data_IF_601521897602
#
_entry.id   IF_601521897602
#
_cell.length_a   1.000
_cell.length_b   1.000
_cell.length_c   1.000
_cell.angle_alpha   90.00
_cell.angle_beta   90.00
_cell.angle_gamma   90.00
#
_symmetry.space_group_name_H-M   'P 1'
#
loop_
_entity.id
_entity.type
_entity.pdbx_description
1 polymer ?
#
# COMPACT_ATOMS: atom_id res chain seq x y z
N UNK A 1 23.89 -13.90 6.35
CA UNK A 1 23.39 -12.80 4.82
C UNK A 1 24.75 -11.61 4.96
N UNK A 2 25.27 -11.66 4.10
CA UNK A 2 25.93 -10.33 3.97
C UNK A 2 25.36 -8.69 3.32
N UNK A 3 26.10 -7.50 3.71
CA UNK A 3 25.36 -6.50 3.61
C UNK A 3 24.56 -6.48 1.97
N UNK A 4 25.50 -6.69 1.24
CA UNK A 4 24.80 -6.66 -0.23
C UNK A 4 23.33 -7.24 0.12
N UNK A 5 22.97 -8.84 0.05
CA UNK A 5 21.99 -9.88 0.38
C UNK A 5 21.15 -9.10 0.95
N UNK A 6 21.56 -7.89 2.27
CA UNK A 6 20.04 -6.97 2.75
C UNK A 6 19.55 -6.03 1.72
N UNK A 7 20.73 -5.52 1.30
CA UNK A 7 20.25 -4.07 0.55
C UNK A 7 19.77 -4.23 -0.59
N UNK A 8 19.76 -5.83 -1.44
CA UNK A 8 19.67 -6.32 -2.68
C UNK A 8 17.55 -6.57 -2.05
N UNK A 9 17.61 -7.14 -1.11
CA UNK A 9 16.05 -7.53 -0.38
C UNK A 9 15.21 -6.55 -0.42
N UNK A 10 15.73 -5.54 0.45
CA UNK A 10 15.23 -4.54 0.77
C UNK A 10 14.69 -3.34 -0.26
N UNK A 11 15.55 -3.74 -1.37
CA UNK A 11 15.56 -2.98 -3.30
C UNK A 11 14.19 -4.15 -4.07
N UNK A 12 14.34 -5.05 -3.31
CA UNK A 12 12.96 -5.34 -3.84
C UNK A 12 11.99 -5.42 -3.11
N UNK A 13 11.75 -5.62 -1.64
CA UNK A 13 10.70 -5.04 -1.18
C UNK A 13 10.03 -4.18 -1.00
N UNK A 14 10.93 -2.49 -1.67
CA UNK A 14 10.25 -1.35 -2.18
C UNK A 14 10.22 -1.03 -3.46
N UNK A 15 10.62 -2.39 -4.24
CA UNK A 15 9.67 -2.47 -5.25
C UNK A 15 8.48 -3.02 -5.71
N UNK A 16 8.13 -3.93 -4.59
CA UNK A 16 7.04 -5.36 -4.49
C UNK A 16 6.05 -3.95 -3.81
N UNK A 17 6.63 -3.35 -3.02
CA UNK A 17 5.34 -1.70 -2.43
C UNK A 17 4.80 -0.87 -3.39
N UNK A 18 5.46 -0.52 -4.38
CA UNK A 18 5.52 0.66 -5.10
C UNK A 18 4.45 0.01 -6.09
N UNK A 19 4.70 -1.77 -6.82
CA UNK A 19 3.98 -2.31 -7.29
C UNK A 19 2.19 -2.80 -6.84
N UNK A 20 2.61 -2.68 -5.78
CA UNK A 20 1.23 -3.56 -5.12
C UNK A 20 0.43 -1.90 -4.99
N UNK A 21 0.65 -0.97 -5.27
CA UNK A 21 -0.02 0.12 -5.26
C UNK A 21 -0.99 0.51 -6.62
N UNK A 22 -0.33 0.06 -7.71
CA UNK A 22 -0.98 -0.02 -8.65
C UNK A 22 -2.40 -0.47 -8.86
N UNK A 23 -2.98 -1.55 -8.11
CA UNK A 23 -4.34 -2.02 -8.59
C UNK A 23 -5.26 -0.81 -7.81
N UNK A 24 -5.05 -0.75 -6.57
CA UNK A 24 -5.81 0.13 -5.50
C UNK A 24 -6.12 1.69 -6.38
N UNK A 25 -4.40 2.07 -6.85
CA UNK A 25 -4.60 3.40 -7.51
C UNK A 25 -5.96 3.68 -8.76
N UNK A 26 -5.30 2.14 -9.58
CA UNK A 26 -6.00 2.38 -10.59
C UNK A 26 -8.05 2.11 -10.69
N UNK A 27 -7.91 1.06 -9.44
CA UNK A 27 -9.67 1.07 -9.46
C UNK A 27 -10.65 2.13 -8.47
N UNK A 28 -9.47 2.90 -7.54
CA UNK A 28 -9.98 4.16 -7.27
C UNK A 28 -9.80 5.02 -7.99
N UNK A 29 -9.28 5.80 -9.40
CA UNK A 29 -9.09 6.63 -9.96
C UNK A 29 -10.69 6.70 -11.40
N UNK A 30 -10.29 4.74 -11.78
CA UNK A 30 -11.75 3.96 -12.92
C UNK A 30 -13.04 4.58 -11.95
N UNK A 31 -13.21 3.98 -10.47
CA UNK A 31 -14.60 4.43 -10.15
C UNK A 31 -14.48 5.93 -9.50
N UNK A 32 -13.91 7.09 -9.47
CA UNK A 32 -14.18 8.36 -9.82
C UNK A 32 -14.49 8.71 -11.04
N UNK A 33 -14.10 7.88 -11.77
CA UNK A 33 -14.59 8.14 -13.49
C UNK A 33 -15.58 7.68 -13.61
N UNK A 34 -16.59 6.50 -12.99
CA UNK A 34 -17.34 5.68 -12.98
C UNK A 34 -18.67 6.68 -12.85
N UNK A 35 -18.14 7.21 -11.46
CA UNK A 35 -18.87 8.09 -10.81
C UNK A 35 -19.34 9.15 -11.49
N UNK A 36 -18.76 9.64 -12.24
CA UNK A 36 -18.84 10.65 -13.27
C UNK A 36 -19.59 10.39 -14.13
N UNK A 37 -19.62 9.25 -14.94
CA UNK A 37 -20.45 8.82 -15.78
C UNK A 37 -21.81 8.32 -15.70
N UNK A 38 -21.98 7.85 -14.66
CA UNK A 38 -23.62 7.29 -14.24
C UNK A 38 -23.32 6.17 -13.23
N UNK A 39 -22.21 6.03 -12.50
CA UNK A 39 -21.78 4.55 -11.39
C UNK A 39 -23.20 4.77 -10.27
N UNK A 40 -23.19 6.22 -9.74
CA UNK A 40 -24.33 6.66 -8.78
C UNK A 40 -25.63 6.54 -9.29
N UNK A 41 -26.06 6.63 -10.36
CA UNK A 41 -27.53 6.44 -10.93
C UNK A 41 -27.64 5.02 -11.52
N UNK A 42 -26.47 3.88 -11.54
CA UNK A 42 -26.93 2.55 -11.76
C UNK A 42 -27.95 1.81 -10.94
N UNK A 43 -28.20 0.75 -11.14
CA UNK A 43 -28.90 -0.18 -10.12
C UNK A 43 -28.15 -0.19 -9.40
N UNK A 44 -29.05 -1.19 -7.92
CA UNK A 44 -28.33 -0.68 -6.31
C UNK A 44 -27.24 -2.21 -6.23
N UNK A 45 -27.29 -3.17 -7.28
CA UNK A 45 -26.90 -4.50 -7.81
C UNK A 45 -25.14 -4.38 -8.10
N UNK A 46 -25.17 -3.13 -9.40
CA UNK A 46 -23.93 -2.43 -9.73
C UNK A 46 -23.41 -1.75 -8.85
N UNK A 47 -23.98 -0.88 -7.66
CA UNK A 47 -23.32 -0.02 -6.94
C UNK A 47 -22.42 -0.99 -5.95
N UNK A 48 -23.07 -1.70 -4.99
CA UNK A 48 -23.25 -2.86 -4.18
C UNK A 48 -22.15 -3.62 -4.75
N UNK A 49 -21.51 -4.25 -6.25
CA UNK A 49 -20.74 -4.68 -6.82
C UNK A 49 -19.44 -3.63 -7.10
N UNK A 50 -19.25 -2.69 -7.20
CA UNK A 50 -18.38 -1.50 -7.40
C UNK A 50 -17.33 -1.40 -5.67
N UNK A 51 -18.90 -1.09 -5.04
CA UNK A 51 -18.06 -1.17 -3.64
C UNK A 51 -17.57 -2.01 -3.26
N UNK A 52 -18.07 -3.62 -3.27
CA UNK A 52 -17.44 -4.63 -3.03
C UNK A 52 -16.37 -5.16 -3.30
N UNK A 53 -15.88 -4.96 -4.69
CA UNK A 53 -14.51 -4.54 -5.75
C UNK A 53 -13.32 -3.95 -5.11
N UNK A 54 -14.10 -2.66 -4.50
CA UNK A 54 -13.14 -1.22 -4.33
C UNK A 54 -12.51 -2.40 -2.48
N UNK A 55 -13.93 -3.00 -2.27
CA UNK A 55 -13.30 -2.83 -0.37
C UNK A 55 -12.18 -3.99 -0.72
N UNK A 56 -12.66 -5.51 -1.39
CA UNK A 56 -11.55 -6.60 -1.91
C UNK A 56 -9.96 -6.09 -2.34
N UNK A 57 -10.60 -5.36 -3.02
CA UNK A 57 -8.38 -5.08 -3.91
C UNK A 57 -8.25 -3.93 -2.98
N UNK A 58 -8.51 -3.31 -2.38
CA UNK A 58 -8.44 -1.91 -1.02
C UNK A 58 -7.73 -3.21 0.33
N UNK A 59 -8.43 -3.80 0.57
CA UNK A 59 -7.78 -4.90 1.94
C UNK A 59 -6.74 -5.84 1.69
N UNK A 60 -6.67 -6.12 0.33
CA UNK A 60 -5.59 -7.05 -0.29
C UNK A 60 -4.45 -6.42 -0.21
N UNK A 61 -4.68 -4.96 -1.47
CA UNK A 61 -3.16 -4.07 -1.28
C UNK A 61 -3.13 -3.51 0.25
N UNK A 62 -4.06 -3.69 1.49
CA UNK A 62 -3.56 -2.80 3.01
C UNK A 62 -2.52 -4.30 3.37
N UNK A 63 -3.11 -5.82 3.12
CA UNK A 63 -2.40 -6.67 3.52
C UNK A 63 -1.18 -6.64 3.29
N UNK A 64 -0.92 -7.02 1.72
CA UNK A 64 0.46 -6.83 1.20
C UNK A 64 1.21 -5.76 1.18
N UNK A 65 1.19 -4.35 1.16
CA UNK A 65 1.89 -3.09 1.69
C UNK A 65 2.20 -3.25 3.39
N UNK A 66 1.17 -4.19 4.16
CA UNK A 66 1.65 -4.44 5.74
C UNK A 66 2.84 -5.36 5.62
N UNK A 67 2.52 -6.46 5.04
CA UNK A 67 4.05 -7.60 5.04
C UNK A 67 4.74 -7.11 4.25
N UNK A 68 5.06 -6.10 3.43
CA UNK A 68 6.21 -5.74 3.02
C UNK A 68 7.05 -4.77 3.60
N UNK A 69 6.18 -4.04 4.08
CA UNK A 69 6.62 -2.80 5.00
C UNK A 69 7.36 -3.78 6.26
N UNK A 70 6.77 -5.01 7.02
CA UNK A 70 6.77 -5.60 7.98
C UNK A 70 8.23 -6.42 8.03
N UNK A 71 8.50 -6.85 6.15
CA UNK A 71 9.90 -7.26 6.04
C UNK A 71 10.62 -6.28 5.73
N UNK A 72 10.35 -5.26 5.07
CA UNK A 72 11.65 -3.89 5.13
C UNK A 72 11.93 -3.51 6.48
N UNK A 73 10.95 -3.28 7.34
CA UNK A 73 11.40 -3.04 9.02
C UNK A 73 12.61 -4.33 9.31
N UNK A 74 12.60 -5.58 9.34
CA UNK A 74 13.41 -6.35 9.53
C UNK A 74 14.86 -6.43 8.84
N UNK A 75 14.68 -6.15 7.78
CA UNK A 75 15.60 -6.30 6.41
C UNK A 75 16.85 -4.75 7.49
N UNK A 76 16.17 -3.69 7.54
CA UNK A 76 16.66 -2.40 8.67
C UNK A 76 17.34 -3.11 9.83
N UNK A 77 16.79 -3.86 10.48
CA UNK A 77 17.21 -3.95 11.68
C UNK A 77 18.57 -5.11 11.72
N UNK A 78 18.20 -5.84 10.82
CA UNK A 78 19.28 -7.00 10.28
C UNK A 78 20.46 -6.56 9.82
N UNK A 79 21.00 -4.82 8.81
CA UNK A 79 21.28 -4.74 8.49
C UNK A 79 22.10 -3.38 9.91
N UNK A 80 21.52 -3.23 10.65
CA UNK A 80 21.76 -2.60 11.64
C UNK A 80 22.44 -3.38 13.10
N UNK A 81 22.13 -4.60 12.80
CA UNK A 81 23.11 -5.67 13.84
C UNK A 81 24.03 -6.48 13.42
N UNK A 82 23.91 -6.22 12.13
CA UNK A 82 25.54 -6.92 11.30
C UNK A 82 26.42 -6.03 11.21
N UNK A 83 26.77 -4.73 11.88
CA UNK A 83 27.42 -3.58 12.02
C UNK A 83 27.53 -2.72 10.42
N UNK A 84 27.20 -2.96 9.79
CA UNK A 84 26.54 -2.82 8.28
C UNK A 84 27.56 -0.87 8.24
N UNK A 85 28.25 -0.64 7.50
CA UNK A 85 28.77 0.48 7.97
C UNK A 85 28.84 1.32 6.60
N UNK A 86 27.95 0.80 5.15
CA UNK A 86 28.33 1.28 3.97
C UNK A 86 26.82 2.86 4.01
N UNK A 87 27.49 3.68 3.15
CA UNK A 87 26.15 4.74 3.25
C UNK A 87 24.75 4.16 2.73
N UNK A 88 24.95 3.32 2.15
CA UNK A 88 23.25 2.67 1.50
C UNK A 88 22.79 2.02 2.68
N UNK A 89 23.73 1.12 3.23
CA UNK A 89 22.81 0.38 4.65
C UNK A 89 22.28 1.41 5.44
N UNK A 90 22.95 2.76 5.94
CA UNK A 90 22.66 3.21 6.77
C UNK A 90 21.65 4.26 6.51
N UNK A 91 21.15 4.28 4.99
CA UNK A 91 19.83 5.00 4.70
C UNK A 91 18.90 4.37 4.92
N UNK A 92 19.13 2.75 4.80
CA UNK A 92 17.75 1.91 4.74
C UNK A 92 17.37 1.60 6.26
N UNK A 93 18.38 1.91 7.19
CA UNK A 93 18.71 1.86 8.97
C UNK A 93 17.22 3.24 8.97
N UNK A 94 17.39 4.20 8.35
CA UNK A 94 17.37 5.25 8.79
C UNK A 94 15.78 5.66 8.24
N UNK A 95 15.18 5.03 7.38
CA UNK A 95 14.11 4.57 6.85
C UNK A 95 13.10 3.81 7.67
N UNK A 96 13.62 3.12 8.62
CA UNK A 96 13.10 2.18 9.55
C UNK A 96 11.63 2.68 10.22
N UNK A 97 11.62 4.06 10.95
CA UNK A 97 10.87 4.41 11.94
C UNK A 97 9.18 5.28 10.57
N UNK A 98 9.96 5.51 9.35
CA UNK A 98 9.01 6.57 8.12
C UNK A 98 8.41 4.93 7.71
N UNK A 99 9.16 4.17 7.18
CA UNK A 99 8.62 2.72 7.06
C UNK A 99 7.79 2.12 7.53
N UNK A 100 7.83 2.24 9.18
CA UNK A 100 6.76 1.80 10.74
C UNK A 100 5.22 2.73 10.13
N UNK A 101 5.73 3.86 9.87
CA UNK A 101 4.60 5.01 10.06
C UNK A 101 4.07 4.90 9.01
N UNK A 102 4.54 4.72 7.19
CA UNK A 102 3.48 4.09 6.05
C UNK A 102 2.93 3.10 6.32
N UNK A 103 3.28 2.00 6.95
CA UNK A 103 3.14 1.03 7.39
C UNK A 103 1.34 1.09 7.34
N UNK A 104 0.99 1.48 8.39
CA UNK A 104 -0.53 2.31 8.77
C UNK A 104 -1.22 3.38 8.19
N UNK A 105 -0.07 3.97 8.19
CA UNK A 105 -0.89 5.25 7.50
C UNK A 105 -1.35 5.29 5.90
N UNK A 106 -0.87 4.98 4.99
CA UNK A 106 -1.30 4.60 4.10
C UNK A 106 -2.65 3.52 3.65
N UNK A 107 -2.68 2.43 4.27
CA UNK A 107 -3.82 2.00 4.69
C UNK A 107 -5.29 2.23 4.90
N UNK A 108 -4.67 3.54 6.23
CA UNK A 108 -5.59 4.44 6.86
C UNK A 108 -6.28 5.41 5.99
N UNK A 109 -5.46 5.76 5.03
CA UNK A 109 -6.28 6.87 3.89
C UNK A 109 -7.00 6.23 2.94
N UNK A 110 -6.16 5.04 2.74
CA UNK A 110 -7.65 4.08 1.96
C UNK A 110 -9.14 3.59 2.48
N UNK A 111 -8.91 3.58 3.68
CA UNK A 111 -10.13 3.39 4.19
C UNK A 111 -11.08 4.64 4.39
N UNK A 112 -10.25 5.89 4.65
CA UNK A 112 -11.23 7.07 3.83
C UNK A 112 -11.24 7.48 3.13
N UNK A 113 -10.75 7.33 1.94
CA UNK A 113 -11.19 7.13 0.61
C UNK A 113 -12.40 6.14 0.30
N UNK A 114 -12.08 4.91 0.92
CA UNK A 114 -13.17 4.35 0.64
C UNK A 114 -14.61 4.88 1.03
N UNK A 115 -14.81 5.11 2.38
CA UNK A 115 -16.01 5.82 2.67
C UNK A 115 -16.34 7.02 1.86
N UNK A 116 -15.88 7.74 2.00
CA UNK A 116 -16.23 8.88 0.89
C UNK A 116 -16.70 8.47 -0.42
N UNK A 117 -15.97 7.18 -0.81
CA UNK A 117 -16.55 6.93 -1.88
C UNK A 117 -18.06 6.25 -1.98
N UNK A 118 -18.22 5.64 -0.50
CA UNK A 118 -19.27 4.97 -0.31
C UNK A 118 -20.67 6.18 0.00
N UNK A 119 -20.07 6.80 0.47
CA UNK A 119 -21.24 7.82 0.32
C UNK A 119 -21.87 8.91 -0.85
N UNK A 120 -20.87 8.84 -1.62
CA UNK A 120 -20.46 9.31 -2.98
C UNK A 120 -21.52 8.28 -3.95
N UNK A 121 -21.43 6.54 -3.56
CA UNK A 121 -22.26 5.93 -3.88
C UNK A 121 -23.91 6.35 -3.61
N UNK A 122 -23.90 6.65 -2.26
CA UNK A 122 -25.40 6.04 -1.98
C UNK A 122 -26.09 6.97 -0.97
N UNK A 123 -25.25 8.15 -0.81
CA UNK A 123 -26.61 9.45 -0.56
C UNK A 123 -26.79 9.88 -1.48
#
# INVERSE_FOLDING_TARGET
MSELELITMWSRARKQMITSQLGPIFLLTATVFLLRTGLADADLGTRLAAALILLATGALGAAVQFSINSQAIAIARDLRESGATSHAARTVIAAEGLTNLIRYAIPALFVVIYVVILVALFA
#
